data_IF_653039469237
#
_entry.id   IF_653039469237
#
_cell.length_a   1.000
_cell.length_b   1.000
_cell.length_c   1.000
_cell.angle_alpha   90.00
_cell.angle_beta   90.00
_cell.angle_gamma   90.00
#
_symmetry.space_group_name_H-M   'P 1'
#
loop_
_entity.id
_entity.type
_entity.pdbx_description
1 polymer ?
#
# COMPACT_ATOMS: atom_id res chain seq x y z
N UNK A 1 -2.52 -12.46 -1.34
CA UNK A 1 -2.06 -12.94 0.20
C UNK A 1 -3.29 -13.68 1.01
N UNK A 2 -3.09 -14.65 1.33
CA UNK A 2 -4.12 -15.54 1.94
C UNK A 2 -4.84 -14.85 2.94
N UNK A 3 -4.54 -13.74 3.67
CA UNK A 3 -5.39 -13.06 4.62
C UNK A 3 -6.48 -12.29 3.75
N UNK A 4 -6.47 -11.40 2.32
CA UNK A 4 -7.54 -10.96 1.52
C UNK A 4 -8.73 -12.15 1.50
N UNK A 5 -8.01 -13.54 1.66
CA UNK A 5 -10.10 -14.09 1.07
C UNK A 5 -10.10 -14.82 2.81
N UNK A 6 -9.79 -14.35 3.99
CA UNK A 6 -10.38 -14.49 5.25
C UNK A 6 -11.24 -14.13 5.57
N UNK A 7 -12.22 -14.31 6.77
CA UNK A 7 -13.55 -13.52 7.21
C UNK A 7 -13.01 -12.96 8.40
N UNK A 8 -12.37 -13.87 9.16
CA UNK A 8 -11.61 -12.72 9.94
C UNK A 8 -10.57 -13.67 10.45
N UNK A 9 -9.27 -13.17 11.52
CA UNK A 9 -8.10 -13.59 12.24
C UNK A 9 -8.35 -13.99 13.75
N UNK A 10 -7.92 -15.04 13.93
CA UNK A 10 -7.38 -15.54 15.27
C UNK A 10 -6.20 -15.52 15.39
N UNK A 11 -5.57 -15.30 17.07
CA UNK A 11 -4.27 -15.41 16.23
C UNK A 11 -3.78 -15.91 18.02
N UNK A 12 -2.86 -16.79 18.87
CA UNK A 12 -2.50 -17.00 19.64
C UNK A 12 -1.40 -15.78 20.28
N UNK A 13 -0.57 -15.13 19.89
CA UNK A 13 0.00 -13.92 19.92
C UNK A 13 0.17 -12.38 19.21
N UNK A 14 0.14 -11.88 19.86
CA UNK A 14 0.00 -10.40 19.35
C UNK A 14 -1.34 -9.50 19.91
N UNK A 15 -0.62 -8.08 20.26
CA UNK A 15 -1.57 -6.91 21.28
C UNK A 15 -1.96 -5.76 19.88
N UNK A 16 -2.19 -4.94 20.25
CA UNK A 16 -3.18 -4.49 19.53
C UNK A 16 -2.59 -3.29 18.29
N UNK A 17 -1.34 -3.40 18.59
CA UNK A 17 -0.27 -3.05 17.34
C UNK A 17 0.22 -4.00 16.80
N UNK A 18 -0.03 -5.24 16.70
CA UNK A 18 1.26 -6.45 15.81
C UNK A 18 0.47 -6.68 14.57
N UNK A 19 1.23 -6.94 13.62
CA UNK A 19 0.80 -7.23 11.89
C UNK A 19 -0.51 -7.49 11.80
N UNK A 20 -0.79 -8.58 12.63
CA UNK A 20 -2.31 -9.26 12.32
C UNK A 20 -3.60 -8.09 12.68
N UNK A 21 -3.67 -7.02 13.67
CA UNK A 21 -4.39 -6.18 14.05
C UNK A 21 -4.36 -5.10 13.04
N UNK A 22 -3.45 -4.92 12.26
CA UNK A 22 -2.89 -3.74 11.88
C UNK A 22 -3.63 -4.20 10.25
N UNK A 23 -3.64 -5.27 9.74
CA UNK A 23 -3.71 -5.49 8.21
C UNK A 23 -5.65 -5.91 8.80
N UNK A 24 -6.23 -6.28 9.68
CA UNK A 24 -6.98 -6.71 9.70
C UNK A 24 -8.21 -5.87 9.84
N UNK A 25 -7.71 -4.73 10.31
CA UNK A 25 -8.58 -3.07 10.28
C UNK A 25 -8.32 -2.97 9.17
N UNK A 26 -7.08 -2.99 8.42
CA UNK A 26 -7.02 -2.61 6.97
C UNK A 26 -8.06 -2.99 5.68
N UNK A 27 -8.13 -4.24 6.32
CA UNK A 27 -9.32 -5.40 5.49
C UNK A 27 -10.19 -5.44 5.60
N UNK A 28 -10.49 -4.88 7.23
CA UNK A 28 -12.40 -4.15 7.44
C UNK A 28 -12.56 -5.48 8.03
N UNK A 29 -11.73 -6.24 8.68
CA UNK A 29 -12.32 -7.59 8.80
C UNK A 29 -12.23 -8.12 10.47
N UNK A 30 -13.20 -8.65 11.34
CA UNK A 30 -12.94 -9.30 12.87
C UNK A 30 -11.56 -9.56 13.32
N UNK A 31 -10.63 -9.07 14.28
CA UNK A 31 -9.48 -9.95 14.07
C UNK A 31 -9.18 -10.01 15.90
N UNK A 32 -9.09 -11.39 16.54
CA UNK A 32 -8.70 -11.43 17.96
C UNK A 32 -7.76 -11.88 18.28
N UNK A 33 -6.52 -11.24 18.66
CA UNK A 33 -5.01 -10.93 18.89
C UNK A 33 -5.26 -11.20 20.28
N UNK A 34 -4.12 -12.07 20.76
CA UNK A 34 -3.30 -13.16 22.33
C UNK A 34 -4.54 -13.47 22.64
N UNK A 35 -5.22 -14.67 21.86
CA UNK A 35 -6.03 -15.97 22.75
C UNK A 35 -5.20 -16.72 23.37
N UNK A 36 -3.89 -17.18 23.09
CA UNK A 36 -2.63 -17.63 23.89
C UNK A 36 -2.74 -19.34 23.60
N UNK A 37 -3.80 -19.58 22.82
CA UNK A 37 -4.43 -21.45 22.58
C UNK A 37 -5.34 -21.63 21.46
N UNK A 38 -5.36 -20.74 21.02
CA UNK A 38 -7.00 -20.51 20.19
C UNK A 38 -6.43 -22.10 18.84
N UNK A 39 -5.06 -22.24 18.59
CA UNK A 39 -4.63 -23.22 17.71
C UNK A 39 -4.48 -24.67 18.08
N UNK A 40 -4.35 -24.60 19.74
CA UNK A 40 -4.89 -26.17 19.93
C UNK A 40 -6.67 -26.19 19.99
N UNK A 41 -7.58 -25.20 20.52
CA UNK A 41 -8.48 -25.42 20.76
C UNK A 41 -9.59 -25.56 19.36
N UNK A 42 -9.25 -24.80 18.52
CA UNK A 42 -9.87 -24.94 16.94
C UNK A 42 -9.36 -25.42 16.03
N UNK A 43 -10.24 -26.52 15.53
CA UNK A 43 -9.75 -27.64 14.65
C UNK A 43 -9.58 -27.11 12.92
N UNK A 44 -9.04 -27.24 12.26
CA UNK A 44 -9.24 -27.31 10.77
C UNK A 44 -10.48 -27.93 10.10
N UNK A 45 -11.14 -27.39 9.39
CA UNK A 45 -12.49 -27.34 8.77
C UNK A 45 -13.70 -26.81 9.95
N UNK A 46 -13.15 -26.75 10.71
CA UNK A 46 -14.75 -26.07 12.10
C UNK A 46 -14.95 -25.05 11.52
N UNK A 47 -16.59 -24.83 12.08
CA UNK A 47 -16.81 -23.60 11.49
C UNK A 47 -17.12 -22.97 13.13
N UNK A 48 -16.24 -21.75 12.95
CA UNK A 48 -16.79 -21.16 14.07
C UNK A 48 -17.32 -19.14 13.57
N UNK A 49 -17.40 -18.90 14.86
CA UNK A 49 -18.49 -17.40 14.56
C UNK A 49 -16.94 -16.62 15.65
N UNK A 50 -16.56 -15.45 14.87
CA UNK A 50 -15.54 -14.70 15.66
C UNK A 50 -16.41 -13.05 15.98
N UNK A 51 -16.40 -13.02 17.16
CA UNK A 51 -17.55 -12.07 17.57
C UNK A 51 -16.14 -10.55 18.30
N UNK A 52 -16.03 -9.18 17.81
CA UNK A 52 -15.58 -8.07 18.56
C UNK A 52 -16.44 -7.62 19.44
N UNK A 53 -17.83 -7.63 19.58
CA UNK A 53 -18.65 -6.98 19.88
C UNK A 53 -18.21 -6.28 21.56
N UNK A 54 -17.89 -7.05 21.95
CA UNK A 54 -17.89 -6.84 23.62
C UNK A 54 -16.59 -5.62 23.43
N UNK A 55 -15.94 -5.25 22.42
CA UNK A 55 -15.10 -4.46 22.63
C UNK A 55 -13.38 -4.19 22.93
N UNK A 56 -12.94 -4.44 23.41
CA UNK A 56 -11.73 -4.80 23.87
C UNK A 56 -11.47 -6.60 23.84
N UNK A 57 -12.68 -7.02 24.31
CA UNK A 57 -12.15 -8.92 24.17
C UNK A 57 -13.25 -9.09 23.23
N UNK A 58 -12.72 -10.37 22.70
CA UNK A 58 -13.40 -10.87 21.51
C UNK A 58 -13.47 -11.87 21.86
N UNK A 59 -14.72 -12.78 21.50
CA UNK A 59 -15.18 -14.03 21.32
C UNK A 59 -15.61 -14.92 20.24
N UNK A 60 -14.58 -16.33 20.43
CA UNK A 60 -14.97 -17.12 19.23
C UNK A 60 -15.51 -18.43 19.88
N UNK A 61 -17.20 -18.29 19.08
CA UNK A 61 -18.11 -19.17 19.28
C UNK A 61 -18.00 -20.30 18.50
N UNK A 62 -18.73 -21.46 18.61
CA UNK A 62 -18.37 -22.92 17.93
C UNK A 62 -19.70 -22.51 17.02
N UNK A 63 -19.38 -22.97 15.91
CA UNK A 63 -20.66 -23.13 14.95
C UNK A 63 -20.94 -21.70 14.66
N UNK A 64 -21.88 -22.19 13.31
CA UNK A 64 -22.38 -20.62 12.57
C UNK A 64 -23.80 -19.77 13.59
N UNK A 65 -23.27 -18.73 14.17
CA UNK A 65 -24.05 -18.10 15.09
C UNK A 65 -25.22 -17.46 14.04
N UNK A 66 -26.19 -16.94 14.66
CA UNK A 66 -27.51 -16.57 13.66
C UNK A 66 -27.06 -14.86 14.42
N UNK A 67 -26.91 -14.21 13.01
CA UNK A 67 -26.80 -12.59 13.89
C UNK A 67 -27.82 -11.74 12.80
N UNK A 68 -27.95 -10.46 13.43
CA UNK A 68 -29.05 -9.67 12.50
C UNK A 68 -27.55 -8.05 12.16
N UNK A 69 -28.49 -8.10 11.03
CA UNK A 69 -27.81 -6.65 10.70
C UNK A 69 -28.39 -5.21 10.50
N UNK A 70 -28.54 -4.30 11.44
CA UNK A 70 -28.85 -3.37 11.05
C UNK A 70 -28.46 -2.18 10.91
N UNK A 71 -28.88 -1.66 9.82
CA UNK A 71 -28.14 -0.35 9.09
C UNK A 71 -29.05 1.07 9.29
N UNK A 72 -28.26 1.52 10.38
CA UNK A 72 -29.06 2.74 10.64
C UNK A 72 -28.67 3.51 9.48
N UNK A 73 -29.58 4.16 8.95
CA UNK A 73 -29.34 5.29 7.50
C UNK A 73 -28.37 6.10 8.31
N UNK A 74 -27.60 7.06 7.75
CA UNK A 74 -26.76 8.09 8.21
C UNK A 74 -27.72 9.15 8.55
N UNK A 75 -28.21 9.31 9.54
CA UNK A 75 -28.41 10.99 10.23
C UNK A 75 -27.26 11.75 9.03
N UNK A 76 -28.36 13.05 9.06
CA UNK A 76 -27.64 14.09 8.23
C UNK A 76 -26.19 14.81 8.96
N UNK A 77 -25.28 14.34 8.48
CA UNK A 77 -24.05 14.56 9.83
C UNK A 77 -23.90 16.07 8.68
N UNK A 78 -23.63 17.07 10.24
CA UNK A 78 -22.97 18.26 10.08
C UNK A 78 -21.83 18.54 9.85
N UNK A 79 -21.61 19.36 8.83
CA UNK A 79 -20.51 19.43 8.19
C UNK A 79 -19.88 19.80 9.46
N UNK A 80 -18.62 19.29 9.83
CA UNK A 80 -17.18 19.47 10.33
C UNK A 80 -16.48 21.40 9.95
N UNK A 81 -15.86 21.72 11.01
CA UNK A 81 -15.31 22.86 10.70
C UNK A 81 -13.77 22.29 9.93
N UNK A 82 -13.69 20.80 9.90
CA UNK A 82 -12.06 20.55 9.22
C UNK A 82 -12.74 19.67 8.27
N UNK A 83 -11.80 19.76 6.77
CA UNK A 83 -11.76 18.76 5.95
C UNK A 83 -11.59 16.98 6.65
N UNK A 84 -12.39 16.40 6.04
CA UNK A 84 -12.10 15.15 6.54
C UNK A 84 -11.52 14.31 5.06
N UNK A 85 -10.40 13.98 5.44
CA UNK A 85 -9.90 13.25 3.94
C UNK A 85 -9.29 11.78 4.39
N UNK A 86 -9.43 11.21 3.68
CA UNK A 86 -9.51 9.33 3.86
C UNK A 86 -8.17 8.87 3.73
N UNK A 87 -7.21 8.18 4.18
CA UNK A 87 -5.77 7.43 4.07
C UNK A 87 -6.38 6.00 3.16
N UNK A 88 -5.41 6.35 2.17
CA UNK A 88 -6.12 4.99 1.45
C UNK A 88 -4.81 4.26 0.73
N UNK A 89 -4.63 3.06 0.87
CA UNK A 89 -3.28 2.25 0.53
C UNK A 89 -4.00 1.39 -0.77
N UNK A 90 -4.69 0.78 -0.70
CA UNK A 90 -5.11 -0.61 -1.57
C UNK A 90 -6.53 0.31 -2.66
N UNK A 91 -5.42 0.50 -4.09
CA UNK A 91 -6.69 1.06 -4.64
C UNK A 91 -7.98 0.01 -5.21
N UNK A 92 -7.85 -1.65 -4.56
CA UNK A 92 -9.00 -2.65 -4.80
C UNK A 92 -10.46 -1.81 -4.07
N UNK A 93 -9.90 -1.35 -3.16
CA UNK A 93 -10.90 -0.84 -2.02
C UNK A 93 -11.53 0.54 -2.45
N UNK A 94 -10.60 1.60 -3.31
CA UNK A 94 -11.34 3.41 -3.74
C UNK A 94 -12.31 3.53 -3.89
N UNK A 95 -12.74 2.84 -4.45
CA UNK A 95 -14.66 3.14 -5.14
C UNK A 95 -15.61 2.82 -3.99
N UNK A 96 -15.28 1.97 -3.22
CA UNK A 96 -16.16 1.38 -1.35
C UNK A 96 -16.08 2.98 -0.63
N UNK A 97 -14.26 3.32 -0.53
CA UNK A 97 -14.17 4.14 0.30
C UNK A 97 -14.58 5.58 -0.45
N UNK A 98 -14.54 5.67 -1.33
CA UNK A 98 -15.16 7.03 -2.29
C UNK A 98 -16.66 7.18 -1.47
N UNK A 99 -17.29 6.23 -1.26
CA UNK A 99 -19.14 5.95 -0.99
C UNK A 99 -18.93 6.91 0.31
N UNK A 100 -18.24 6.38 1.62
CA UNK A 100 -18.53 7.09 2.71
C UNK A 100 -18.02 8.96 2.95
N UNK A 101 -19.01 9.34 2.86
CA UNK A 101 -18.57 11.16 3.32
C UNK A 101 -17.56 11.49 3.64
N UNK A 102 -16.24 12.41 2.44
CA UNK A 102 -14.83 12.63 2.98
C UNK A 102 -14.56 14.08 1.81
N UNK A 103 -13.71 14.42 1.91
CA UNK A 103 -13.06 15.97 1.30
C UNK A 103 -11.79 15.08 0.38
N UNK A 104 -11.60 13.79 0.07
CA UNK A 104 -10.57 13.60 -1.01
C UNK A 104 -9.84 12.36 0.22
N UNK A 105 -8.92 11.93 -0.42
CA UNK A 105 -7.59 11.47 0.48
C UNK A 105 -6.82 12.34 0.29
N UNK A 106 -6.08 12.39 1.98
CA UNK A 106 -5.17 13.04 1.92
C UNK A 106 -3.53 12.43 2.34
N UNK A 107 -3.66 11.43 2.24
CA UNK A 107 -2.29 10.00 1.97
C UNK A 107 -2.97 8.80 1.33
N UNK A 108 -2.80 8.94 -0.21
CA UNK A 108 -2.78 7.48 -0.70
C UNK A 108 -1.46 7.26 -0.91
N UNK A 109 -0.90 6.18 -0.25
CA UNK A 109 0.33 5.26 -0.02
C UNK A 109 0.59 4.30 -1.20
N UNK A 110 1.84 4.64 -1.81
CA UNK A 110 2.36 3.94 -2.93
C UNK A 110 2.58 2.46 -2.63
N UNK A 111 3.24 2.32 -1.54
CA UNK A 111 3.61 0.93 -0.75
C UNK A 111 2.78 -0.39 -1.53
N UNK A 112 1.43 -0.25 -1.06
CA UNK A 112 0.63 -1.19 -1.59
C UNK A 112 0.45 -1.33 -3.27
N UNK A 113 0.62 -0.22 -4.33
CA UNK A 113 0.59 -0.51 -5.17
C UNK A 113 2.06 -1.17 -5.87
N UNK A 114 2.88 -1.07 -5.34
CA UNK A 114 4.14 -1.63 -5.55
C UNK A 114 4.45 -2.99 -4.83
N UNK A 115 4.03 -3.69 -3.84
CA UNK A 115 4.11 -4.44 -2.78
C UNK A 115 3.15 -5.57 -3.95
N UNK A 116 2.09 -5.55 -4.23
CA UNK A 116 1.13 -6.11 -4.64
C UNK A 116 0.51 -6.27 -5.80
N UNK A 117 0.72 -4.98 -7.01
CA UNK A 117 0.99 -5.07 -8.65
C UNK A 117 1.62 -5.64 -8.76
N UNK A 118 3.20 -4.47 -8.39
CA UNK A 118 4.76 -4.76 -9.44
C UNK A 118 5.33 -5.93 -8.83
N UNK A 119 5.36 -6.18 -7.27
CA UNK A 119 6.00 -7.53 -6.42
C UNK A 119 7.26 -7.11 -6.83
N UNK A 120 8.27 -6.63 -7.70
CA UNK A 120 9.91 -6.46 -8.06
C UNK A 120 10.32 -5.28 -7.71
N UNK A 121 11.52 -5.66 -7.40
CA UNK A 121 12.37 -4.62 -6.97
C UNK A 121 12.61 -3.52 -8.27
N UNK A 122 12.43 -2.32 -8.31
CA UNK A 122 12.75 -1.02 -9.34
C UNK A 122 14.06 -1.61 -10.14
N UNK A 123 14.92 -1.72 -9.24
CA UNK A 123 16.24 -1.94 -10.05
C UNK A 123 16.73 -2.76 -10.59
N UNK A 124 15.85 -4.02 -10.33
CA UNK A 124 16.08 -5.55 -11.06
C UNK A 124 15.02 -5.52 -12.46
N UNK A 125 14.40 -4.43 -12.05
CA UNK A 125 13.39 -4.03 -13.33
C UNK A 125 14.43 -3.45 -14.52
N UNK A 126 15.27 -2.30 -13.90
CA UNK A 126 16.15 -1.72 -15.10
C UNK A 126 17.05 -2.39 -15.54
N UNK A 127 17.40 -3.51 -14.54
CA UNK A 127 19.18 -4.03 -15.08
C UNK A 127 18.62 -6.00 -15.23
N UNK A 128 17.39 -6.14 -15.90
CA UNK A 128 17.15 -6.95 -16.19
C UNK A 128 18.21 -8.30 -16.70
N UNK A 129 18.50 -8.02 -17.63
CA UNK A 129 20.04 -8.62 -18.01
C UNK A 129 20.95 -9.01 -17.33
N UNK A 130 21.23 -8.40 -16.53
CA UNK A 130 22.57 -8.27 -14.99
C UNK A 130 22.02 -9.24 -13.71
N UNK A 131 20.16 -9.58 -14.05
CA UNK A 131 19.57 -10.53 -12.89
C UNK A 131 19.92 -11.87 -13.02
N UNK A 132 20.26 -13.18 -12.05
CA UNK A 132 20.21 -14.10 -12.10
C UNK A 132 18.84 -14.36 -13.03
N UNK A 133 19.57 -16.06 -14.08
CA UNK A 133 17.99 -16.47 -14.58
C UNK A 133 16.68 -16.93 -14.47
N UNK A 134 16.86 -16.83 -13.01
CA UNK A 134 15.27 -17.48 -11.95
C UNK A 134 14.96 -15.77 -12.28
N UNK A 135 15.24 -15.00 -11.76
CA UNK A 135 14.74 -13.73 -11.66
C UNK A 135 14.57 -13.26 -13.04
N UNK A 136 15.15 -13.02 -13.96
CA UNK A 136 14.87 -12.69 -15.06
C UNK A 136 13.98 -13.66 -15.77
N UNK A 137 13.39 -14.71 -15.29
CA UNK A 137 12.25 -15.71 -16.01
C UNK A 137 11.09 -14.89 -15.27
N UNK A 138 11.24 -14.36 -13.92
CA UNK A 138 10.01 -13.77 -13.29
C UNK A 138 9.82 -12.25 -13.58
N UNK A 139 10.43 -11.81 -13.97
CA UNK A 139 10.46 -10.11 -14.17
C UNK A 139 9.44 -10.15 -15.63
N UNK A 140 10.31 -11.27 -16.40
CA UNK A 140 9.23 -11.70 -17.85
C UNK A 140 8.22 -11.62 -18.32
N UNK A 141 8.45 -12.76 -17.20
CA UNK A 141 6.59 -13.54 -16.99
C UNK A 141 6.02 -12.64 -16.46
N UNK A 142 6.25 -11.63 -14.83
CA UNK A 142 4.83 -10.43 -14.52
C UNK A 142 5.00 -9.19 -15.25
N UNK A 143 6.06 -9.04 -16.47
CA UNK A 143 6.04 -8.02 -17.32
C UNK A 143 5.20 -8.23 -18.64
N UNK A 144 4.50 -9.37 -18.58
CA UNK A 144 3.88 -10.20 -19.70
C UNK A 144 2.92 -8.89 -20.63
N UNK A 145 2.63 -9.35 -21.60
CA UNK A 145 1.68 -7.89 -21.65
C UNK A 145 2.20 -6.25 -21.82
N UNK A 146 3.08 -6.36 -21.26
CA UNK A 146 3.70 -4.48 -20.99
C UNK A 146 4.82 -4.60 -22.62
N UNK A 147 5.06 -3.45 -23.10
CA UNK A 147 5.63 -3.48 -23.66
C UNK A 147 7.52 -3.72 -23.33
N UNK A 148 7.86 -3.35 -22.16
CA UNK A 148 8.72 -3.63 -22.13
C UNK A 148 9.24 -3.44 -20.08
N UNK A 149 9.71 -4.62 -19.01
CA UNK A 149 9.27 -4.43 -17.91
C UNK A 149 9.83 -3.11 -17.21
N UNK A 150 10.40 -2.33 -17.85
CA UNK A 150 10.51 -0.30 -17.59
C UNK A 150 9.23 0.02 -17.56
N UNK A 151 8.13 -0.56 -18.70
CA UNK A 151 6.84 0.08 -19.11
C UNK A 151 5.63 -0.61 -17.92
N UNK A 152 6.10 -1.78 -17.81
CA UNK A 152 5.86 -2.51 -16.90
C UNK A 152 5.06 -2.14 -15.50
N UNK A 153 6.36 -1.31 -14.82
CA UNK A 153 6.63 -0.97 -13.61
C UNK A 153 6.05 0.54 -13.80
N UNK A 154 6.14 1.24 -14.61
CA UNK A 154 5.65 2.71 -14.98
C UNK A 154 3.88 2.85 -15.19
N UNK A 155 3.53 1.87 -15.80
CA UNK A 155 1.97 1.34 -16.39
C UNK A 155 1.26 0.84 -15.06
N UNK A 156 2.24 -0.23 -13.98
CA UNK A 156 1.16 -0.33 -13.05
C UNK A 156 1.20 0.76 -12.07
N UNK A 157 2.11 1.32 -11.74
CA UNK A 157 1.90 2.81 -10.48
C UNK A 157 0.96 3.84 -11.03
N UNK A 158 0.89 3.83 -12.42
CA UNK A 158 -0.22 4.32 -13.06
C UNK A 158 -1.98 3.97 -13.07
N UNK A 159 -1.41 2.79 -13.18
CA UNK A 159 -3.45 2.27 -13.02
C UNK A 159 -3.41 2.13 -11.30
N UNK A 160 -2.43 1.63 -10.59
CA UNK A 160 -2.83 1.86 -9.33
C UNK A 160 -3.08 3.24 -8.42
N UNK A 161 -2.47 4.29 -8.89
CA UNK A 161 -2.80 5.91 -8.85
C UNK A 161 -4.16 6.42 -9.72
N UNK A 162 -4.26 6.17 -10.57
CA UNK A 162 -5.33 6.11 -11.56
C UNK A 162 -7.01 5.68 -10.57
N UNK A 163 -6.50 4.34 -10.12
CA UNK A 163 -7.47 4.09 -9.81
C UNK A 163 -7.99 4.80 -8.81
N UNK A 164 -7.43 4.92 -7.79
CA UNK A 164 -7.13 5.76 -6.83
C UNK A 164 -7.99 7.63 -7.08
N UNK A 165 -7.08 8.35 -7.76
CA UNK A 165 -7.47 9.42 -8.36
C UNK A 165 -8.87 9.62 -9.07
N UNK A 166 -9.65 8.51 -9.92
CA UNK A 166 -10.90 8.50 -10.78
C UNK A 166 -11.57 8.25 -9.42
N UNK A 167 -11.53 7.24 -8.29
CA UNK A 167 -12.44 6.80 -7.50
C UNK A 167 -13.29 8.26 -6.54
N UNK A 168 -12.24 8.95 -6.27
CA UNK A 168 -12.28 10.13 -5.49
C UNK A 168 -12.85 11.86 -5.93
N UNK A 169 -12.20 11.27 -7.99
CA UNK A 169 -12.37 12.46 -8.54
C UNK A 169 -13.68 13.41 -8.36
N UNK A 170 -14.27 14.59 -8.49
CA UNK A 170 -13.00 15.81 -8.48
C UNK A 170 -12.00 15.98 -7.03
N UNK A 171 -12.21 15.40 -5.87
CA UNK A 171 -11.79 15.89 -4.98
C UNK A 171 -10.29 15.57 -4.54
N UNK A 172 -9.24 16.62 -3.87
CA UNK A 172 -7.84 15.87 -4.09
C UNK A 172 -7.78 15.00 -3.78
N UNK A 173 -6.35 14.31 -4.27
CA UNK A 173 -6.26 12.71 -4.08
C UNK A 173 -4.23 13.26 -3.67
N UNK A 174 -4.23 13.10 -2.39
CA UNK A 174 -2.46 13.34 -1.94
C UNK A 174 -1.57 12.01 -2.37
N UNK A 175 -1.04 11.88 -3.20
CA UNK A 175 0.21 10.45 -3.78
C UNK A 175 1.07 10.74 -3.12
N UNK A 176 1.41 9.78 -2.01
CA UNK A 176 2.75 9.76 -1.40
C UNK A 176 3.67 9.01 -2.03
N UNK A 177 5.02 9.41 -2.92
CA UNK A 177 5.94 8.83 -3.41
C UNK A 177 6.36 7.59 -2.43
N UNK A 178 7.04 6.48 -3.05
CA UNK A 178 7.87 5.43 -2.69
C UNK A 178 8.58 5.90 -1.15
N UNK A 179 7.67 5.06 0.25
CA UNK A 179 8.42 5.46 1.61
C UNK A 179 8.90 4.22 1.70
N UNK A 180 8.87 3.25 1.18
CA UNK A 180 9.86 2.12 1.68
C UNK A 180 10.92 2.31 2.68
N UNK A 181 11.80 1.44 3.45
CA UNK A 181 12.81 1.34 3.90
C UNK A 181 13.04 0.19 2.98
N UNK A 182 14.87 0.19 3.33
CA UNK A 182 15.71 -0.62 2.55
C UNK A 182 14.99 -2.33 3.11
N UNK A 183 14.61 -2.78 4.30
CA UNK A 183 14.70 -4.13 4.50
C UNK A 183 12.87 -4.45 4.23
N UNK A 184 12.18 -3.30 3.28
CA UNK A 184 10.91 -3.89 2.60
C UNK A 184 11.16 -3.62 1.37
N UNK A 185 12.16 -2.94 0.40
CA UNK A 185 12.27 -3.68 -1.06
C UNK A 185 12.97 -4.38 -0.97
N UNK A 186 13.95 -4.72 0.14
CA UNK A 186 14.51 -6.46 -0.11
C UNK A 186 14.12 -7.45 -0.04
N UNK A 187 12.67 -7.63 0.63
CA UNK A 187 11.67 -8.52 0.70
C UNK A 187 10.91 -8.23 -0.97
N UNK A 188 11.03 -7.46 -2.15
CA UNK A 188 10.53 -7.51 -3.30
C UNK A 188 11.80 -8.52 -4.33
N UNK A 189 11.18 -8.64 -4.94
CA UNK A 189 11.82 -10.13 -6.33
C UNK A 189 12.76 -9.41 -6.65
N UNK A 190 14.22 -9.94 -6.41
CA UNK A 190 15.67 -9.29 -6.87
C UNK A 190 16.09 -8.01 -5.96
N UNK A 191 15.19 -7.79 -4.48
CA UNK A 191 15.90 -6.81 -4.09
C UNK A 191 16.62 -6.81 -3.00
N UNK A 192 17.18 -7.96 -2.67
CA UNK A 192 18.66 -8.35 -1.64
C UNK A 192 19.64 -8.33 -2.34
N UNK A 193 19.76 -8.43 -3.91
CA UNK A 193 20.95 -7.77 -4.48
C UNK A 193 21.32 -6.51 -4.43
N UNK A 194 20.44 -5.19 -3.96
CA UNK A 194 20.47 -4.18 -4.32
C UNK A 194 19.83 -3.13 -2.62
N UNK A 195 19.71 -4.19 -1.87
CA UNK A 195 18.93 -3.62 -0.23
C UNK A 195 20.40 -4.64 0.57
N UNK A 196 21.23 -3.61 1.32
CA UNK A 196 21.95 -3.83 2.18
C UNK A 196 21.34 -3.91 3.25
N UNK A 197 21.63 -5.06 4.49
CA UNK A 197 21.22 -4.75 5.65
C UNK A 197 21.44 -3.86 6.67
N UNK A 198 20.56 -2.55 6.79
CA UNK A 198 20.79 -1.65 7.89
C UNK A 198 20.15 -2.35 9.47
N UNK A 199 21.27 -1.77 10.53
CA UNK A 199 20.94 -1.72 11.40
C UNK A 199 19.26 -1.45 12.42
N UNK A 200 19.35 0.00 11.25
CA UNK A 200 18.26 0.69 11.76
C UNK A 200 17.22 1.09 10.44
N UNK A 201 16.93 0.70 9.84
CA UNK A 201 16.12 1.17 8.49
C UNK A 201 14.75 2.16 9.09
N UNK A 202 14.33 2.36 9.79
CA UNK A 202 13.32 3.60 10.42
C UNK A 202 14.14 5.09 10.13
N UNK A 203 15.51 5.23 10.08
CA UNK A 203 16.37 6.37 9.92
C UNK A 203 17.19 6.27 8.88
N UNK A 204 17.64 4.83 7.74
CA UNK A 204 18.18 4.57 7.27
C UNK A 204 17.70 5.55 5.92
N UNK A 205 18.43 4.46 4.88
CA UNK A 205 18.31 5.05 3.37
C UNK A 205 16.80 4.82 2.96
N UNK A 206 16.18 6.08 2.83
CA UNK A 206 14.51 6.08 2.28
C UNK A 206 14.42 7.66 2.44
N UNK A 207 13.22 7.54 1.53
CA UNK A 207 12.89 9.19 1.46
C UNK A 207 13.29 10.07 0.38
N UNK A 208 13.71 11.17 0.58
CA UNK A 208 14.39 11.58 -0.44
C UNK A 208 15.63 11.93 -0.38
N UNK A 209 16.54 11.31 0.33
CA UNK A 209 17.68 10.75 0.54
C UNK A 209 18.43 9.68 -0.91
N UNK A 210 17.02 8.85 -0.91
CA UNK A 210 17.43 7.77 -1.69
C UNK A 210 17.07 8.40 -2.90
N UNK A 211 15.96 8.78 -3.31
CA UNK A 211 15.67 9.93 -4.41
C UNK A 211 16.61 10.30 -5.29
N UNK A 212 17.41 10.94 -4.69
CA UNK A 212 18.71 11.74 -5.55
C UNK A 212 19.74 10.77 -5.48
N UNK A 213 19.94 9.71 -4.80
CA UNK A 213 21.42 8.82 -4.59
C UNK A 213 21.41 8.68 -6.12
N UNK A 214 22.24 8.57 -6.61
CA UNK A 214 22.77 8.64 -8.21
C UNK A 214 22.39 6.79 -9.04
N UNK A 215 22.66 6.06 -7.89
CA UNK A 215 22.33 4.83 -7.87
C UNK A 215 20.55 4.90 -8.04
N UNK A 216 19.82 5.38 -7.26
CA UNK A 216 18.29 5.24 -7.26
C UNK A 216 17.54 6.02 -7.98
N UNK A 217 18.00 6.96 -8.29
CA UNK A 217 17.48 8.29 -8.97
C UNK A 217 16.53 8.01 -10.48
N UNK A 218 17.52 6.43 -11.50
CA UNK A 218 16.20 6.24 -12.43
C UNK A 218 14.99 5.31 -11.69
N UNK A 219 14.96 5.10 -10.77
CA UNK A 219 13.78 4.62 -10.17
C UNK A 219 12.76 5.40 -9.73
N UNK A 220 13.33 6.50 -9.02
CA UNK A 220 11.96 7.36 -8.77
C UNK A 220 11.41 8.11 -10.02
N UNK A 221 12.60 8.40 -10.97
CA UNK A 221 11.81 8.65 -12.28
C UNK A 221 11.08 7.98 -12.76
N UNK A 222 11.03 6.53 -12.95
CA UNK A 222 9.94 5.65 -13.52
C UNK A 222 8.81 5.92 -12.23
N UNK A 223 8.76 6.34 -10.86
CA UNK A 223 7.61 7.13 -10.37
C UNK A 223 7.07 8.25 -10.76
N UNK A 224 7.96 9.14 -11.16
CA UNK A 224 7.65 10.50 -11.78
C UNK A 224 6.33 10.16 -12.89
N UNK A 225 7.62 9.74 -13.90
CA UNK A 225 7.05 9.29 -15.44
C UNK A 225 5.59 8.71 -14.99
N UNK A 226 5.14 7.81 -14.07
CA UNK A 226 3.50 7.55 -13.88
C UNK A 226 2.75 8.38 -13.56
N UNK A 227 3.07 9.29 -12.48
CA UNK A 227 2.22 10.15 -12.13
C UNK A 227 2.31 11.45 -13.23
N UNK A 228 3.21 11.53 -14.21
CA UNK A 228 3.24 12.59 -15.04
C UNK A 228 2.22 12.12 -15.97
N UNK A 229 1.94 10.87 -16.38
CA UNK A 229 0.80 10.39 -17.34
C UNK A 229 -0.67 10.19 -16.71
N UNK A 230 -0.58 9.64 -15.50
CA UNK A 230 -1.66 9.50 -14.76
C UNK A 230 -2.28 11.03 -14.99
N UNK A 231 -1.44 12.42 -14.37
CA UNK A 231 -2.17 13.87 -14.76
C UNK A 231 -2.59 14.41 -15.69
N UNK A 232 -1.48 14.34 -16.38
CA UNK A 232 -0.74 14.66 -17.96
C UNK A 232 -2.10 13.97 -19.20
N UNK A 233 -1.62 12.99 -19.21
CA UNK A 233 -2.42 11.63 -20.32
C UNK A 233 -4.16 11.65 -19.66
N UNK A 234 -4.26 11.07 -18.46
CA UNK A 234 -5.14 10.27 -18.25
C UNK A 234 -6.21 11.39 -17.72
N UNK A 235 -5.51 12.58 -17.85
CA UNK A 235 -6.73 13.86 -17.07
C UNK A 235 -7.00 14.09 -15.56
N UNK A 236 -6.15 12.97 -14.71
CA UNK A 236 -6.40 13.13 -13.04
C UNK A 236 -5.67 14.10 -12.31
N UNK A 237 -6.29 15.74 -12.33
CA UNK A 237 -5.76 16.86 -12.51
C UNK A 237 -6.08 16.83 -10.94
N UNK A 238 -6.46 16.38 -10.43
CA UNK A 238 -7.17 16.03 -8.86
C UNK A 238 -5.65 15.07 -7.76
N UNK A 239 -4.53 14.46 -8.79
CA UNK A 239 -3.74 14.10 -8.00
C UNK A 239 -2.79 15.03 -7.29
N UNK A 240 -2.21 15.12 -6.58
CA UNK A 240 -1.03 15.94 -5.63
C UNK A 240 0.00 14.64 -4.97
N UNK A 241 1.13 15.93 -5.07
CA UNK A 241 2.30 14.55 -4.90
C UNK A 241 3.16 14.98 -3.87
N UNK A 242 3.11 14.22 -2.41
CA UNK A 242 4.21 14.39 -0.95
C UNK A 242 5.17 13.32 -1.27
N UNK A 243 6.38 14.10 -1.05
CA UNK A 243 7.96 13.61 -0.71
C UNK A 243 7.81 12.99 0.55
N UNK A 244 8.03 12.23 0.83
CA UNK A 244 8.57 11.70 2.17
C UNK A 244 9.99 11.77 2.52
N UNK A 245 10.12 11.80 3.79
CA UNK A 245 11.54 12.10 4.47
C UNK A 245 12.51 13.09 3.83
N UNK A 246 12.40 13.77 4.09
CA UNK A 246 12.91 15.15 3.50
C UNK A 246 13.38 15.71 4.71
N UNK A 247 14.84 15.57 4.75
CA UNK A 247 15.70 16.01 6.14
C UNK A 247 16.20 16.93 6.09
N UNK A 248 16.99 17.80 4.72
CA UNK A 248 17.23 19.10 5.12
C UNK A 248 16.71 19.77 3.93
N UNK A 249 17.18 21.09 3.54
CA UNK A 249 16.26 21.79 2.46
C UNK A 249 16.82 21.44 0.93
N UNK A 250 18.62 21.03 1.07
CA UNK A 250 19.37 20.87 -0.17
C UNK A 250 18.71 19.50 -0.30
N UNK A 251 17.87 18.31 0.41
CA UNK A 251 17.29 17.24 -0.26
C UNK A 251 16.14 18.01 -0.37
N UNK A 252 15.13 18.98 -0.09
CA UNK A 252 14.01 19.38 -0.46
C UNK A 252 14.15 19.89 -2.35
N UNK A 253 15.54 20.70 -2.35
CA UNK A 253 15.48 21.31 -3.48
C UNK A 253 15.73 20.54 -4.67
N UNK A 254 17.13 19.24 -4.35
CA UNK A 254 17.15 18.90 -5.21
C UNK A 254 16.11 17.36 -5.88
N UNK A 255 15.17 17.31 -5.09
CA UNK A 255 13.94 16.31 -5.36
C UNK A 255 13.22 17.16 -6.16
N UNK A 256 13.14 18.23 -5.70
CA UNK A 256 12.39 19.08 -6.65
C UNK A 256 12.46 19.20 -8.01
N UNK A 257 14.02 19.46 -8.27
CA UNK A 257 15.05 19.35 -9.62
C UNK A 257 14.57 18.18 -10.18
N UNK A 258 15.07 17.29 -9.85
CA UNK A 258 14.68 15.59 -10.21
C UNK A 258 12.98 15.13 -10.97
N UNK A 259 12.02 15.95 -9.94
CA UNK A 259 10.80 16.23 -10.45
C UNK A 259 10.70 16.81 -12.06
N UNK A 260 11.24 17.79 -11.99
CA UNK A 260 11.12 19.19 -13.17
C UNK A 260 11.58 18.30 -14.25
N UNK A 261 13.02 17.84 -13.95
CA UNK A 261 13.69 17.13 -15.11
C UNK A 261 12.92 15.52 -16.13
N UNK A 262 12.28 14.91 -14.77
CA UNK A 262 11.08 13.92 -14.87
C UNK A 262 9.56 14.78 -15.68
N UNK A 263 9.42 15.69 -15.38
CA UNK A 263 8.07 16.27 -15.96
C UNK A 263 7.21 16.27 -14.56
#
# INVERSE_FOLDING_TARGET
PVMKRASALVTNRGGRTCHAAIIARELGIPAIVGSVNATDVLREGEIVTVSCAEGETGFVYHGSLEFEVSAQSNSALSKPPCKIMMNVGNPDMAFSFAQIPNDGVGLARLEFVINNMVGIHPKAILNVDAMPAAIQTTIKNRARGYANPKQFYIDKIAEGVATIGAAFYPKPVIVRTSDFKSNEYKKLVGGDIYEPDEENPMIGFRGAARYMADDFKECFAMECQAMKRVRDEMGLTNIELMIPFVRTLDEAKAVTEIMAENG
#
